data_IF_394104430601
#
_entry.id   IF_394104430601
#
_cell.length_a   1.000
_cell.length_b   1.000
_cell.length_c   1.000
_cell.angle_alpha   90.00
_cell.angle_beta   90.00
_cell.angle_gamma   90.00
#
_symmetry.space_group_name_H-M   'P 1'
#
loop_
_entity.id
_entity.type
_entity.pdbx_description
1 polymer ?
#
# COMPACT_ATOMS: atom_id res chain seq x y z
N UNK A 1 -29.29 -36.65 -18.07
CA UNK A 1 -27.60 -37.40 -17.71
C UNK A 1 -26.57 -36.14 -17.82
N UNK A 2 -26.35 -35.07 -19.50
CA UNK A 2 -25.49 -34.01 -18.81
C UNK A 2 -25.09 -33.35 -18.14
N UNK A 3 -26.21 -32.28 -17.24
CA UNK A 3 -25.56 -31.57 -16.10
C UNK A 3 -24.73 -32.22 -14.76
N UNK A 4 -25.56 -33.43 -14.72
CA UNK A 4 -25.25 -33.75 -13.86
C UNK A 4 -23.21 -34.00 -13.79
N UNK A 5 -23.21 -34.62 -14.88
CA UNK A 5 -21.18 -34.74 -15.41
C UNK A 5 -20.83 -33.94 -15.08
N UNK A 6 -21.01 -32.93 -15.80
CA UNK A 6 -20.31 -31.28 -15.38
C UNK A 6 -20.18 -31.04 -13.95
N UNK A 7 -21.20 -31.15 -12.88
CA UNK A 7 -20.90 -31.06 -11.42
C UNK A 7 -20.65 -31.75 -10.69
N UNK A 8 -20.34 -32.97 -11.30
CA UNK A 8 -19.36 -34.17 -10.74
C UNK A 8 -18.03 -34.00 -11.27
N UNK A 9 -17.93 -33.24 -12.12
CA UNK A 9 -16.47 -33.24 -12.58
C UNK A 9 -15.75 -31.95 -12.28
N UNK A 10 -16.89 -31.08 -11.46
CA UNK A 10 -16.10 -29.44 -10.75
C UNK A 10 -15.99 -29.82 -8.96
N UNK A 11 -17.03 -30.94 -8.69
CA UNK A 11 -16.91 -31.53 -7.85
C UNK A 11 -15.27 -32.25 -7.52
N UNK A 12 -15.15 -33.12 -8.24
CA UNK A 12 -13.97 -34.07 -8.14
C UNK A 12 -12.53 -32.90 -8.38
N UNK A 13 -12.72 -32.00 -9.27
CA UNK A 13 -11.53 -31.07 -9.36
C UNK A 13 -11.32 -30.05 -7.63
N UNK A 14 -12.63 -30.01 -7.20
CA UNK A 14 -12.41 -28.65 -5.67
C UNK A 14 -12.00 -29.92 -4.60
N UNK A 15 -12.40 -31.08 -4.74
CA UNK A 15 -11.71 -32.04 -4.00
C UNK A 15 -10.10 -32.35 -4.08
N UNK A 16 -9.36 -31.89 -5.28
CA UNK A 16 -8.17 -32.41 -5.74
C UNK A 16 -7.21 -31.63 -5.68
N UNK A 17 -7.94 -30.41 -5.65
CA UNK A 17 -6.94 -29.06 -6.00
C UNK A 17 -6.56 -28.80 -7.31
N UNK A 18 -6.41 -29.59 -8.53
CA UNK A 18 -6.59 -29.71 -9.61
C UNK A 18 -7.52 -28.76 -10.45
N UNK A 19 -7.86 -27.87 -10.62
CA UNK A 19 -8.32 -26.95 -11.39
C UNK A 19 -7.81 -27.06 -12.60
N UNK A 20 -8.64 -26.74 -14.26
CA UNK A 20 -7.48 -27.25 -15.29
C UNK A 20 -6.55 -25.44 -15.36
N UNK A 21 -5.31 -26.27 -15.62
CA UNK A 21 -4.58 -24.67 -16.17
C UNK A 21 -4.80 -24.63 -17.59
N UNK A 22 -5.24 -23.37 -17.51
CA UNK A 22 -6.02 -23.13 -18.96
C UNK A 22 -7.61 -22.57 -19.82
N UNK A 23 -8.36 -23.24 -18.11
CA UNK A 23 -9.48 -22.76 -18.53
C UNK A 23 -10.03 -20.85 -18.24
N UNK A 24 -10.53 -20.11 -18.97
CA UNK A 24 -10.22 -18.98 -18.44
C UNK A 24 -11.89 -18.57 -17.00
N UNK A 25 -11.25 -17.86 -16.43
CA UNK A 25 -12.10 -17.88 -15.33
C UNK A 25 -13.49 -16.99 -15.13
N UNK A 26 -14.41 -17.93 -14.99
CA UNK A 26 -15.63 -17.22 -14.48
C UNK A 26 -16.37 -15.66 -14.60
N UNK A 27 -16.82 -15.04 -15.69
CA UNK A 27 -17.30 -13.81 -15.67
C UNK A 27 -15.92 -13.24 -16.15
N UNK A 28 -14.87 -13.86 -16.55
CA UNK A 28 -13.73 -13.59 -17.30
C UNK A 28 -13.82 -13.28 -18.66
N UNK A 29 -13.24 -12.72 -19.83
CA UNK A 29 -12.83 -12.90 -21.11
C UNK A 29 -11.31 -12.73 -21.15
N UNK A 30 -10.93 -13.87 -21.54
CA UNK A 30 -9.25 -14.04 -21.57
C UNK A 30 -9.42 -14.41 -23.09
N UNK A 31 -7.88 -13.89 -23.74
CA UNK A 31 -7.07 -14.84 -24.95
C UNK A 31 -5.77 -15.06 -24.07
N UNK A 32 -4.96 -15.70 -25.00
CA UNK A 32 -3.49 -16.61 -24.66
C UNK A 32 -2.46 -15.67 -23.44
N UNK A 33 -3.14 -14.05 -24.01
CA UNK A 33 -1.96 -12.66 -23.58
C UNK A 33 -2.88 -12.17 -22.38
N UNK A 34 -4.22 -12.12 -22.32
CA UNK A 34 -4.83 -11.14 -21.95
C UNK A 34 -6.04 -11.91 -20.90
N UNK A 35 -6.53 -11.02 -19.76
CA UNK A 35 -7.54 -11.62 -19.11
C UNK A 35 -8.33 -10.57 -18.38
N UNK A 36 -9.41 -10.56 -18.60
CA UNK A 36 -10.01 -9.51 -18.45
C UNK A 36 -11.53 -9.79 -17.35
N UNK A 37 -11.47 -9.39 -16.16
CA UNK A 37 -12.44 -9.92 -15.42
C UNK A 37 -13.56 -8.96 -14.87
N UNK A 38 -14.78 -9.11 -14.87
CA UNK A 38 -15.83 -8.15 -14.56
C UNK A 38 -16.92 -8.99 -13.29
N UNK A 39 -17.35 -8.16 -12.43
CA UNK A 39 -18.41 -8.70 -11.49
C UNK A 39 -18.00 -9.79 -10.57
N UNK A 40 -16.68 -9.73 -10.44
CA UNK A 40 -15.87 -10.89 -9.38
C UNK A 40 -16.64 -10.21 -8.02
N UNK A 41 -16.92 -11.73 -7.09
CA UNK A 41 -16.77 -11.46 -5.43
C UNK A 41 -15.70 -11.96 -5.42
N UNK A 42 -14.57 -12.87 -5.79
CA UNK A 42 -13.47 -13.55 -5.16
C UNK A 42 -12.48 -13.70 -5.98
N UNK A 43 -11.54 -13.26 -5.26
CA UNK A 43 -10.19 -13.27 -6.70
C UNK A 43 -10.30 -14.63 -7.56
N UNK A 44 -10.24 -14.05 -9.29
CA UNK A 44 -10.63 -14.85 -9.82
C UNK A 44 -9.75 -16.31 -10.14
N UNK A 45 -9.70 -17.48 -10.41
CA UNK A 45 -8.90 -18.55 -10.56
C UNK A 45 -8.83 -18.93 -11.60
N UNK A 46 -7.58 -19.35 -12.27
CA UNK A 46 -7.33 -19.71 -13.71
C UNK A 46 -7.31 -19.18 -14.66
N UNK A 47 -6.23 -17.96 -14.24
CA UNK A 47 -6.11 -16.93 -14.88
C UNK A 47 -4.53 -17.55 -15.93
N UNK A 48 -4.65 -17.34 -17.02
CA UNK A 48 -3.01 -17.83 -17.60
C UNK A 48 -1.91 -17.81 -17.30
N UNK A 49 -0.86 -18.61 -17.07
CA UNK A 49 0.45 -18.31 -16.95
C UNK A 49 1.42 -17.63 -17.80
N UNK A 50 0.93 -17.79 -19.23
CA UNK A 50 0.99 -17.32 -20.07
C UNK A 50 0.24 -15.72 -20.46
N UNK A 51 -0.77 -15.04 -19.15
CA UNK A 51 -1.03 -13.58 -19.37
C UNK A 51 -0.06 -12.38 -19.24
N UNK A 52 0.20 -11.59 -20.11
CA UNK A 52 0.85 -10.16 -20.21
C UNK A 52 0.02 -9.25 -19.65
N UNK A 53 -1.44 -9.39 -19.65
CA UNK A 53 -2.87 -8.38 -19.06
C UNK A 53 -3.10 -9.10 -18.08
N UNK A 54 -3.68 -7.98 -17.00
CA UNK A 54 -4.83 -8.94 -16.13
C UNK A 54 -5.59 -7.25 -15.97
N UNK A 55 -6.71 -7.06 -16.42
CA UNK A 55 -7.76 -6.41 -16.37
C UNK A 55 -8.71 -7.15 -14.70
N UNK A 56 -9.06 -6.06 -13.83
CA UNK A 56 -10.49 -6.20 -12.98
C UNK A 56 -11.13 -4.79 -12.78
N UNK A 57 -12.49 -5.17 -13.44
CA UNK A 57 -13.33 -4.32 -13.39
C UNK A 57 -14.65 -4.64 -12.57
N UNK A 58 -15.40 -3.78 -12.09
CA UNK A 58 -16.75 -3.79 -11.62
C UNK A 58 -16.89 -4.60 -10.44
N UNK A 59 -15.76 -4.64 -10.11
CA UNK A 59 -15.86 -6.22 -8.95
C UNK A 59 -15.86 -5.66 -7.62
N UNK A 60 -15.96 -6.56 -6.61
CA UNK A 60 -16.21 -6.64 -5.17
C UNK A 60 -15.72 -7.36 -4.32
N UNK A 61 -14.63 -7.77 -4.13
CA UNK A 61 -13.53 -8.51 -3.48
C UNK A 61 -13.15 -7.94 -2.32
N UNK A 62 -12.62 -8.97 -1.86
CA UNK A 62 -12.49 -8.69 -0.05
C UNK A 62 -10.82 -7.98 0.26
N UNK A 63 -10.19 -8.82 -1.00
CA UNK A 63 -8.60 -9.14 -0.64
C UNK A 63 -7.89 -9.45 -1.86
N UNK A 64 -6.86 -8.89 -2.59
CA UNK A 64 -5.61 -9.64 -2.91
C UNK A 64 -4.23 -10.36 -1.91
N UNK A 65 -4.81 -11.79 -2.21
CA UNK A 65 -3.57 -12.14 -1.09
C UNK A 65 -2.14 -12.70 -1.55
N UNK A 66 -1.28 -12.68 -0.34
CA UNK A 66 -0.21 -13.63 -1.18
C UNK A 66 -0.89 -14.86 -2.17
N UNK A 67 0.04 -15.20 -2.84
CA UNK A 67 -0.08 -16.34 -3.71
C UNK A 67 -1.20 -16.07 -5.17
N UNK A 68 -1.90 -14.57 -5.06
CA UNK A 68 -2.76 -14.69 -5.77
C UNK A 68 -2.33 -14.73 -7.56
N UNK A 69 -0.62 -13.93 -7.89
CA UNK A 69 -0.21 -14.05 -9.34
C UNK A 69 1.08 -15.04 -9.05
N UNK A 70 1.61 -16.15 -8.38
CA UNK A 70 2.38 -16.86 -8.34
C UNK A 70 2.83 -17.50 -9.57
N UNK A 71 1.92 -18.02 -10.52
CA UNK A 71 1.91 -18.38 -11.59
C UNK A 71 1.82 -18.09 -12.82
N UNK A 72 1.41 -16.39 -12.72
CA UNK A 72 1.76 -15.57 -13.56
C UNK A 72 2.86 -14.22 -14.10
N UNK A 73 4.00 -15.02 -14.23
CA UNK A 73 5.22 -14.71 -13.83
C UNK A 73 5.77 -13.80 -14.95
N UNK A 74 4.97 -13.51 -16.29
CA UNK A 74 5.05 -13.23 -17.34
C UNK A 74 3.86 -11.97 -17.38
N UNK A 75 3.25 -11.25 -16.66
CA UNK A 75 2.47 -10.35 -16.67
C UNK A 75 3.17 -8.87 -16.59
N UNK A 76 2.75 -8.36 -17.60
CA UNK A 76 3.11 -7.26 -17.68
C UNK A 76 2.85 -5.51 -17.37
N UNK A 77 1.29 -6.55 -17.30
CA UNK A 77 0.22 -4.89 -16.98
C UNK A 77 -0.82 -5.44 -15.82
N UNK A 78 -0.72 -4.41 -14.92
CA UNK A 78 -2.49 -5.24 -14.26
C UNK A 78 -2.84 -3.71 -14.23
N UNK A 79 -4.04 -3.66 -13.94
CA UNK A 79 -5.19 -2.89 -14.21
C UNK A 79 -6.60 -2.91 -12.80
N UNK A 80 -7.26 -2.13 -12.42
CA UNK A 80 -8.17 -2.23 -11.86
C UNK A 80 -8.81 -1.12 -11.68
N UNK A 81 -10.16 -1.15 -12.09
CA UNK A 81 -11.32 0.15 -12.40
C UNK A 81 -12.34 -0.63 -11.36
N UNK A 82 -13.42 0.56 -11.01
CA UNK A 82 -14.66 0.68 -10.75
C UNK A 82 -15.05 -0.44 -9.85
N UNK A 83 -13.53 -1.11 -8.88
CA UNK A 83 -13.55 -2.26 -8.23
C UNK A 83 -13.44 -2.05 -6.79
N UNK A 84 -14.43 -3.06 -5.70
CA UNK A 84 -13.82 -2.70 -4.17
C UNK A 84 -13.15 -3.54 -3.87
N UNK A 85 -11.99 -3.25 -3.50
CA UNK A 85 -10.89 -4.30 -3.04
C UNK A 85 -10.23 -3.97 -1.59
N UNK A 86 -11.02 -4.29 -0.25
CA UNK A 86 -10.98 -4.27 0.63
C UNK A 86 -9.44 -3.80 0.83
N UNK A 87 -8.70 -4.87 0.57
CA UNK A 87 -6.86 -4.95 1.33
C UNK A 87 -6.11 -5.71 -0.08
N UNK A 88 -5.23 -4.94 -0.08
CA UNK A 88 -3.85 -5.32 -0.95
C UNK A 88 -3.09 -6.22 0.28
N UNK A 89 -2.88 -7.19 0.50
CA UNK A 89 -2.53 -8.22 1.55
C UNK A 89 -0.71 -8.26 1.16
N UNK A 90 0.19 -8.67 2.29
CA UNK A 90 1.70 -8.58 2.24
C UNK A 90 1.55 -9.48 0.98
N UNK A 91 2.50 -9.50 0.12
CA UNK A 91 3.53 -9.51 -1.20
C UNK A 91 2.61 -10.55 -2.24
N UNK A 92 1.08 -9.59 -2.07
CA UNK A 92 -0.13 -9.92 -2.98
C UNK A 92 0.42 -10.09 -4.56
N UNK A 93 1.70 -9.05 -4.91
CA UNK A 93 2.00 -8.40 -6.01
C UNK A 93 3.61 -8.39 -6.38
N UNK A 94 4.32 -9.73 -5.23
CA UNK A 94 5.76 -9.29 -5.06
C UNK A 94 6.32 -9.68 -6.13
N UNK A 95 7.79 -10.09 -6.19
CA UNK A 95 8.91 -10.50 -7.28
C UNK A 95 7.81 -11.06 -8.76
N UNK A 96 7.08 -10.42 -8.90
CA UNK A 96 6.50 -9.71 -10.51
C UNK A 96 7.17 -9.15 -11.26
N UNK A 97 8.50 -9.74 -11.84
CA UNK A 97 10.11 -9.67 -12.13
C UNK A 97 9.70 -8.72 -13.69
N UNK A 98 8.50 -9.32 -14.58
CA UNK A 98 8.17 -8.73 -15.71
C UNK A 98 7.89 -7.31 -15.30
N UNK A 99 6.71 -7.16 -14.70
CA UNK A 99 5.65 -6.11 -14.57
C UNK A 99 5.74 -4.67 -14.21
N UNK A 100 5.42 -4.17 -15.65
CA UNK A 100 6.05 -2.71 -16.41
C UNK A 100 4.93 -1.47 -15.26
N UNK A 101 3.93 -1.65 -15.59
CA UNK A 101 2.45 -0.61 -14.89
C UNK A 101 1.43 -1.61 -13.96
N UNK A 102 1.10 -0.83 -12.95
CA UNK A 102 0.16 -1.22 -12.31
C UNK A 102 -1.04 -0.18 -11.91
N UNK A 103 -1.97 -0.05 -11.95
CA UNK A 103 -2.73 1.07 -12.05
C UNK A 103 -4.51 0.83 -11.67
N UNK A 104 -4.52 1.44 -10.53
CA UNK A 104 -5.93 1.08 -9.91
C UNK A 104 -6.96 2.26 -9.49
N UNK A 105 -7.79 2.21 -10.51
CA UNK A 105 -8.67 3.75 -10.80
C UNK A 105 -9.83 3.46 -10.56
N UNK A 106 -10.47 4.63 -9.84
CA UNK A 106 -12.17 4.75 -9.70
C UNK A 106 -12.57 3.72 -8.51
N UNK A 107 -11.50 3.41 -7.92
CA UNK A 107 -11.48 1.59 -7.08
C UNK A 107 -11.68 2.02 -5.36
N UNK A 108 -11.67 1.06 -4.46
CA UNK A 108 -11.23 1.40 -3.21
C UNK A 108 -10.45 0.21 -2.83
N UNK A 109 -9.33 0.71 -2.56
CA UNK A 109 -8.25 0.29 -1.62
C UNK A 109 -8.22 0.78 -0.22
N UNK A 110 -8.30 0.24 1.07
CA UNK A 110 -8.31 0.74 2.39
C UNK A 110 -6.68 0.53 3.05
N UNK A 111 -6.21 -0.55 2.58
CA UNK A 111 -4.74 -0.86 3.54
C UNK A 111 -3.84 -1.42 2.19
N UNK A 112 -2.86 -0.99 2.12
CA UNK A 112 -1.60 -1.52 1.88
C UNK A 112 -0.92 -2.29 2.19
N UNK A 113 -0.56 -3.47 2.62
CA UNK A 113 0.39 -4.14 3.94
C UNK A 113 1.63 -3.77 3.52
N UNK A 114 3.18 -4.26 4.20
CA UNK A 114 4.03 -4.26 3.63
C UNK A 114 4.53 -5.78 2.78
N UNK A 115 4.96 -5.32 2.41
CA UNK A 115 5.68 -5.92 1.17
C UNK A 115 4.68 -6.22 0.14
N UNK A 116 3.60 -5.66 -0.02
CA UNK A 116 2.32 -5.76 -1.46
C UNK A 116 3.12 -5.75 -2.40
N UNK A 117 3.87 -4.83 -2.94
CA UNK A 117 4.48 -4.38 -4.08
C UNK A 117 6.03 -4.83 -3.92
N UNK A 118 6.65 -5.76 -3.46
CA UNK A 118 8.14 -5.84 -3.29
C UNK A 118 8.51 -6.74 -3.98
N UNK A 119 10.44 -6.23 -4.08
CA UNK A 119 10.78 -7.03 -5.55
C UNK A 119 10.16 -7.16 -6.60
N UNK A 120 9.86 -5.55 -7.17
CA UNK A 120 9.79 -5.16 -8.41
C UNK A 120 10.35 -4.17 -9.29
N UNK A 121 11.96 -4.99 -9.87
CA UNK A 121 12.73 -4.59 -10.51
C UNK A 121 12.36 -3.88 -11.96
N UNK A 122 11.27 -3.97 -12.77
CA UNK A 122 11.20 -3.56 -14.03
C UNK A 122 9.78 -2.66 -14.09
N UNK A 123 9.24 -2.39 -12.63
CA UNK A 123 8.57 -1.16 -12.61
C UNK A 123 8.10 -0.15 -13.23
N UNK A 124 7.90 0.16 -13.93
CA UNK A 124 8.07 1.89 -14.36
C UNK A 124 6.82 2.88 -14.12
N UNK A 125 5.28 2.15 -13.59
CA UNK A 125 4.41 2.99 -13.39
C UNK A 125 3.38 2.00 -12.38
N UNK A 126 3.45 3.51 -10.63
CA UNK A 126 2.54 2.21 -10.15
C UNK A 126 1.49 4.05 -9.78
N UNK A 127 0.22 3.52 -10.22
CA UNK A 127 -0.85 3.99 -10.50
C UNK A 127 -1.81 4.30 -9.56
N UNK A 128 -2.43 5.14 -8.71
CA UNK A 128 -3.76 4.97 -7.85
C UNK A 128 -4.16 6.45 -7.85
N UNK A 129 -5.61 6.22 -8.36
CA UNK A 129 -6.37 7.71 -8.90
C UNK A 129 -8.22 7.26 -8.41
N UNK A 130 -8.82 8.72 -7.80
CA UNK A 130 -9.85 7.91 -6.63
C UNK A 130 -10.14 6.79 -6.57
N UNK A 131 -9.07 6.48 -5.75
CA UNK A 131 -9.19 4.91 -5.69
C UNK A 131 -9.15 4.40 -3.89
N UNK A 132 -9.28 5.54 -3.04
CA UNK A 132 -9.49 5.71 -1.58
C UNK A 132 -8.37 5.18 -0.29
N UNK A 133 -7.33 4.90 -1.14
CA UNK A 133 -6.19 4.18 -0.17
C UNK A 133 -6.39 5.53 0.89
N UNK A 134 -5.95 4.28 2.41
CA UNK A 134 -6.45 5.11 3.49
C UNK A 134 -5.11 5.12 4.53
N UNK A 135 -4.37 3.35 4.04
CA UNK A 135 -2.74 3.82 4.97
C UNK A 135 -1.98 3.01 4.18
N UNK A 136 -0.50 3.12 4.15
CA UNK A 136 0.51 2.50 3.07
C UNK A 136 1.37 2.22 4.29
N UNK A 137 1.17 1.04 4.89
CA UNK A 137 2.31 0.16 5.66
C UNK A 137 4.24 0.12 5.74
N UNK A 138 4.91 -0.32 6.44
CA UNK A 138 6.22 -0.26 6.41
C UNK A 138 6.53 -1.54 5.44
N UNK A 139 7.33 -1.14 4.40
CA UNK A 139 8.44 -2.63 3.32
C UNK A 139 7.05 -2.01 2.34
N UNK A 140 5.57 -1.02 2.29
CA UNK A 140 4.60 -1.70 1.48
C UNK A 140 5.48 -1.57 0.00
N UNK A 141 6.43 -1.18 -0.54
CA UNK A 141 7.30 -0.80 -1.82
C UNK A 141 8.36 -1.10 -1.30
N UNK A 142 9.36 -2.15 -1.39
CA UNK A 142 10.78 -2.43 -0.45
C UNK A 142 10.99 -3.25 -1.67
N UNK A 143 12.01 -2.77 -1.99
CA UNK A 143 13.38 -3.11 -3.15
C UNK A 143 12.91 -3.03 -4.28
N UNK A 144 12.24 -1.78 -4.80
CA UNK A 144 11.25 -1.60 -5.92
C UNK A 144 12.16 -0.57 -6.75
N UNK A 145 12.81 -0.93 -8.03
CA UNK A 145 13.50 -0.46 -8.68
C UNK A 145 12.64 0.26 -9.93
N UNK A 146 13.38 1.59 -10.59
CA UNK A 146 13.12 1.83 -11.93
C UNK A 146 11.48 3.03 -12.25
N UNK A 147 11.02 3.05 -10.71
CA UNK A 147 9.63 4.02 -11.12
C UNK A 147 9.34 5.03 -11.64
N UNK A 148 9.80 5.25 -12.95
CA UNK A 148 9.46 7.01 -13.66
C UNK A 148 8.15 7.86 -13.30
N UNK A 149 7.10 6.97 -12.76
CA UNK A 149 6.11 7.66 -12.44
C UNK A 149 4.94 6.74 -11.14
N UNK A 150 5.41 7.23 -10.00
CA UNK A 150 4.67 7.01 -8.66
C UNK A 150 3.57 7.90 -8.32
N UNK A 151 2.39 7.80 -8.82
CA UNK A 151 1.06 8.58 -8.60
C UNK A 151 -0.08 7.95 -7.44
N UNK A 152 0.14 9.04 -6.49
CA UNK A 152 -1.25 8.37 -5.98
C UNK A 152 -2.10 9.71 -5.18
N UNK A 153 -3.39 9.95 -6.53
CA UNK A 153 -3.90 11.04 -6.58
C UNK A 153 -5.81 11.23 -6.12
N UNK A 154 -6.18 11.82 -5.84
CA UNK A 154 -7.14 11.86 -4.87
C UNK A 154 -7.65 10.53 -4.23
N UNK A 155 -6.99 10.13 -3.00
CA UNK A 155 -7.27 9.11 -2.14
C UNK A 155 -6.96 9.50 -1.02
N UNK A 156 -7.37 8.64 -0.04
CA UNK A 156 -8.12 8.97 1.42
C UNK A 156 -6.68 8.78 2.16
N UNK A 157 -5.53 9.09 1.74
CA UNK A 157 -4.34 7.99 2.70
C UNK A 157 -3.75 9.43 3.77
N UNK A 158 -3.70 8.86 4.97
CA UNK A 158 -4.05 9.42 6.45
C UNK A 158 -2.51 9.51 6.69
N UNK A 159 -2.20 7.87 6.79
CA UNK A 159 -0.84 7.43 6.99
C UNK A 159 0.19 7.15 6.27
N UNK A 160 1.54 7.36 6.20
CA UNK A 160 2.60 6.54 5.30
C UNK A 160 3.34 6.09 6.38
N UNK A 161 3.51 4.78 6.60
CA UNK A 161 4.89 4.17 7.37
C UNK A 161 6.35 4.85 6.63
N UNK A 162 7.34 5.70 7.86
CA UNK A 162 8.29 5.88 7.79
C UNK A 162 9.82 5.18 6.82
N UNK A 163 8.95 3.89 7.10
CA UNK A 163 9.88 2.93 6.09
C UNK A 163 9.00 2.51 4.46
N UNK A 164 8.42 2.50 4.38
CA UNK A 164 6.93 2.14 3.34
C UNK A 164 8.00 2.48 1.81
N UNK A 165 8.99 3.10 1.40
CA UNK A 165 9.79 2.75 0.62
C UNK A 165 11.39 2.72 0.67
N UNK A 166 11.38 1.46 1.74
CA UNK A 166 12.60 1.26 1.98
C UNK A 166 13.32 0.53 0.82
N UNK A 167 14.88 1.01 0.47
CA UNK A 167 15.25 1.11 -0.90
C UNK A 167 14.65 0.95 -2.00
N UNK A 168 13.56 2.09 -2.48
CA UNK A 168 13.11 2.55 -3.48
C UNK A 168 14.49 3.42 -4.48
N UNK A 169 14.77 3.06 -5.90
CA UNK A 169 15.82 3.05 -6.43
C UNK A 169 15.33 3.56 -8.14
N UNK A 170 16.09 4.72 -8.45
CA UNK A 170 15.85 5.34 -9.71
C UNK A 170 14.32 5.58 -9.87
N UNK A 171 13.95 6.54 -9.31
CA UNK A 171 12.43 6.75 -8.92
C UNK A 171 12.39 8.47 -9.80
N UNK A 172 11.62 8.73 -10.85
CA UNK A 172 11.55 10.25 -11.55
C UNK A 172 10.87 10.76 -11.17
N UNK A 173 9.74 10.74 -10.54
CA UNK A 173 8.17 11.15 -10.22
C UNK A 173 7.34 10.91 -9.59
N UNK A 174 7.38 11.06 -8.55
CA UNK A 174 6.85 10.74 -6.86
C UNK A 174 5.53 12.35 -6.12
N UNK A 175 4.81 11.61 -6.54
CA UNK A 175 3.23 12.47 -6.25
C UNK A 175 2.06 11.60 -5.72
N UNK A 176 1.97 12.48 -4.27
CA UNK A 176 0.76 12.26 -3.56
C UNK A 176 0.15 13.37 -3.51
N UNK A 177 -0.67 13.27 -3.97
CA UNK A 177 -1.52 14.74 -4.37
C UNK A 177 -3.40 14.86 -4.04
N UNK A 178 -3.52 15.62 -3.26
CA UNK A 178 -5.00 15.86 -3.17
C UNK A 178 -5.70 14.34 -2.10
N UNK A 179 -4.71 14.61 -1.22
CA UNK A 179 -4.83 13.31 -0.28
C UNK A 179 -5.04 13.71 1.45
N UNK A 180 -5.18 12.92 2.50
CA UNK A 180 -4.91 13.54 4.12
C UNK A 180 -3.86 13.27 4.64
N UNK A 181 -2.51 13.16 4.23
CA UNK A 181 -1.51 13.23 5.12
C UNK A 181 -1.60 13.99 6.23
N UNK A 182 -1.41 13.62 7.02
CA UNK A 182 -0.95 14.63 8.66
C UNK A 182 0.46 14.67 8.72
N UNK A 183 1.28 14.28 8.31
CA UNK A 183 2.53 14.27 9.33
C UNK A 183 3.49 13.47 8.14
N UNK A 184 4.66 14.05 7.68
CA UNK A 184 5.62 13.97 6.77
C UNK A 184 6.72 13.24 7.41
N UNK A 185 7.69 11.99 7.95
CA UNK A 185 8.40 11.71 8.84
C UNK A 185 9.73 11.61 7.75
N UNK A 186 10.42 12.35 8.34
CA UNK A 186 12.02 12.44 7.61
C UNK A 186 12.40 10.89 7.12
N UNK A 187 11.91 10.11 7.28
CA UNK A 187 12.21 8.41 7.21
C UNK A 187 11.58 8.33 5.61
N UNK A 188 10.51 8.63 5.54
CA UNK A 188 10.04 8.58 4.29
C UNK A 188 10.98 10.02 2.95
N UNK A 189 11.15 10.75 3.66
CA UNK A 189 12.02 11.50 2.47
C UNK A 189 13.26 11.00 2.39
N UNK A 190 14.04 10.63 3.59
CA UNK A 190 15.18 10.32 3.37
C UNK A 190 15.16 8.57 2.78
N UNK A 191 14.58 7.95 2.40
CA UNK A 191 14.39 7.29 2.42
C UNK A 191 14.12 6.96 0.19
N UNK A 192 13.72 8.65 -0.12
CA UNK A 192 13.33 8.73 -1.52
C UNK A 192 15.00 9.20 -2.05
N UNK A 193 15.88 9.28 -1.54
CA UNK A 193 17.03 9.86 -1.77
C UNK A 193 17.56 9.94 -3.29
N UNK A 194 16.86 8.95 -4.14
CA UNK A 194 17.41 9.33 -5.60
C UNK A 194 16.16 9.94 -6.50
N UNK A 195 15.28 10.78 -5.72
CA UNK A 195 13.89 11.16 -6.47
C UNK A 195 14.13 12.72 -6.68
N UNK A 196 13.91 12.62 -8.38
CA UNK A 196 14.04 13.75 -8.69
C UNK A 196 12.67 15.07 -8.59
N UNK A 197 11.55 14.71 -8.21
CA UNK A 197 10.68 15.37 -7.88
C UNK A 197 9.43 14.67 -7.38
N UNK A 198 9.24 15.34 -6.15
CA UNK A 198 8.28 15.43 -4.90
C UNK A 198 6.51 16.36 -5.35
N UNK A 199 5.51 15.42 -4.82
CA UNK A 199 4.49 16.61 -4.86
C UNK A 199 3.98 16.22 -3.71
N UNK A 200 3.43 16.89 -2.98
CA UNK A 200 2.55 16.87 -1.52
C UNK A 200 1.61 17.64 -1.55
N UNK A 201 1.16 18.29 -2.93
CA UNK A 201 0.11 18.99 -2.80
C UNK A 201 -1.28 18.81 -2.61
N UNK A 202 -2.06 19.41 -1.40
CA UNK A 202 -3.42 19.41 -1.24
C UNK A 202 -3.62 18.41 -0.70
N UNK A 203 -2.07 18.30 0.35
CA UNK A 203 -2.58 17.32 2.05
C UNK A 203 -2.94 18.00 2.48
N UNK A 204 -2.63 17.42 4.52
CA UNK A 204 -3.43 17.85 5.56
C UNK A 204 -2.43 18.24 6.80
N UNK A 205 -0.77 18.01 6.07
CA UNK A 205 0.69 18.38 6.49
C UNK A 205 0.48 19.03 7.73
N UNK A 206 0.08 18.26 9.33
CA UNK A 206 0.20 19.51 10.65
C UNK A 206 1.34 19.78 10.98
N UNK A 207 2.48 18.39 10.61
CA UNK A 207 3.69 18.76 11.00
C UNK A 207 4.94 17.87 10.03
N UNK A 208 5.49 18.33 10.30
CA UNK A 208 6.80 18.38 9.49
C UNK A 208 8.06 17.90 10.32
N UNK A 209 8.79 17.36 10.42
CA UNK A 209 10.09 16.81 11.13
C UNK A 209 11.40 17.61 10.74
N UNK A 210 12.09 18.12 11.28
CA UNK A 210 13.59 18.18 11.55
C UNK A 210 14.52 17.78 10.42
N UNK A 211 15.23 18.11 9.87
CA UNK A 211 16.19 17.41 8.91
C UNK A 211 15.24 17.06 7.72
N UNK A 212 14.39 17.84 7.24
CA UNK A 212 13.33 17.78 5.73
C UNK A 212 13.61 19.10 4.91
N UNK A 213 15.03 19.39 5.75
CA UNK A 213 15.17 21.01 5.17
C UNK A 213 16.17 20.70 3.53
N UNK A 214 16.93 19.66 3.70
CA UNK A 214 18.37 18.99 3.39
C UNK A 214 17.68 18.36 2.05
N UNK A 215 16.66 17.53 1.97
CA UNK A 215 15.68 16.94 0.93
C UNK A 215 14.78 17.44 0.33
N UNK A 216 13.88 18.37 1.05
CA UNK A 216 12.81 19.35 0.20
C UNK A 216 13.71 20.57 -0.52
N UNK A 217 14.98 20.95 0.03
CA UNK A 217 15.03 22.66 -0.26
C UNK A 217 16.36 22.53 -0.91
N UNK A 218 17.55 21.76 -0.14
CA UNK A 218 18.92 21.64 -0.30
C UNK A 218 19.43 20.27 -1.90
N UNK A 219 18.33 19.53 -1.92
CA UNK A 219 17.98 18.59 -2.66
C UNK A 219 18.05 19.35 -4.35
N UNK A 220 18.98 18.81 -5.16
CA UNK A 220 18.45 19.38 -7.16
C UNK A 220 16.74 18.85 -7.13
N UNK A 221 16.04 18.54 -6.57
CA UNK A 221 14.82 17.69 -6.82
C UNK A 221 13.80 19.19 -6.70
N UNK A 222 12.75 18.86 -7.50
CA UNK A 222 11.92 19.62 -6.92
C UNK A 222 10.85 19.27 -6.12
N UNK A 223 10.32 20.01 -5.26
CA UNK A 223 9.18 19.71 -4.07
C UNK A 223 8.36 20.61 -4.38
N UNK A 224 7.47 19.96 -4.10
CA UNK A 224 5.62 21.06 -4.28
C UNK A 224 4.85 20.48 -3.50
N UNK A 225 5.22 20.70 -2.32
CA UNK A 225 4.25 20.93 -0.85
C UNK A 225 3.24 22.25 -0.47
N UNK A 226 2.56 22.40 -1.60
CA UNK A 226 1.84 23.32 -1.75
C UNK A 226 0.35 22.97 -1.16
N UNK A 227 -0.73 23.81 -0.96
CA UNK A 227 -2.01 23.84 -0.58
C UNK A 227 -2.22 22.64 1.18
N UNK A 228 -1.34 23.44 1.90
CA UNK A 228 -1.61 22.30 3.55
C UNK A 228 -1.76 22.88 4.31
N UNK A 229 -2.08 22.47 5.23
CA UNK A 229 -2.54 23.38 6.53
C UNK A 229 -1.50 22.62 7.90
N UNK A 230 -0.93 23.49 8.54
CA UNK A 230 -0.03 23.17 9.18
C UNK A 230 -0.45 24.13 10.97
N UNK A 231 0.30 23.11 11.93
CA UNK A 231 -0.12 23.63 12.99
C UNK A 231 0.35 25.00 13.45
N UNK A 232 0.01 25.91 13.78
CA UNK A 232 0.66 26.74 13.97
C UNK A 232 1.49 26.91 15.50
N UNK A 233 3.01 26.57 15.26
CA UNK A 233 3.26 26.48 16.43
C UNK A 233 5.28 26.42 16.35
N UNK A 234 5.79 26.18 17.26
CA UNK A 234 7.60 26.44 17.22
C UNK A 234 7.41 25.32 16.39
N UNK A 235 7.05 24.24 16.01
CA UNK A 235 7.08 23.03 15.12
C UNK A 235 7.63 23.40 13.77
N UNK A 236 7.17 24.87 13.29
CA UNK A 236 7.54 25.68 11.94
C UNK A 236 8.62 26.61 12.23
N UNK A 237 9.63 26.13 12.89
CA UNK A 237 10.65 26.96 13.18
C UNK A 237 11.66 26.68 11.98
N UNK A 238 11.93 25.43 11.41
CA UNK A 238 12.68 25.10 10.32
C UNK A 238 11.93 25.99 9.38
N UNK A 239 11.40 26.94 8.80
CA UNK A 239 10.69 27.14 7.77
C UNK A 239 11.36 28.29 7.58
N UNK A 240 11.89 29.10 8.83
CA UNK A 240 12.83 30.08 8.79
C UNK A 240 14.26 29.98 9.03
N UNK A 241 14.67 28.66 8.63
CA UNK A 241 15.85 28.55 8.71
C UNK A 241 16.15 28.07 7.11
N UNK A 242 15.13 28.35 6.31
CA UNK A 242 15.12 28.28 4.75
C UNK A 242 15.79 29.38 3.82
N UNK A 243 16.64 29.60 3.25
CA UNK A 243 16.87 30.76 2.12
C UNK A 243 15.73 31.85 1.77
N UNK A 244 15.61 32.75 2.58
CA UNK A 244 14.40 33.54 2.16
C UNK A 244 14.39 33.99 0.89
N UNK A 245 15.00 34.39 0.10
CA UNK A 245 15.12 35.21 -1.34
C UNK A 245 15.17 33.59 -2.58
N UNK A 246 15.12 32.04 -2.42
CA UNK A 246 15.14 31.25 -3.07
C UNK A 246 13.46 31.33 -3.15
N UNK A 247 13.49 30.96 -4.60
CA UNK A 247 11.84 30.45 -5.33
C UNK A 247 11.23 29.49 -4.77
N UNK A 248 11.83 28.35 -4.49
CA UNK A 248 11.19 27.05 -3.68
C UNK A 248 10.58 27.98 -2.46
N UNK A 249 11.59 28.19 -1.45
CA UNK A 249 11.13 29.08 -0.14
C UNK A 249 9.98 29.78 -0.35
N UNK A 250 9.87 30.83 -1.01
CA UNK A 250 8.72 31.83 -1.42
C UNK A 250 7.84 31.53 -1.67
N UNK A 251 7.76 30.67 -2.70
CA UNK A 251 6.72 29.41 -2.86
C UNK A 251 5.75 28.77 -2.32
N UNK A 252 6.65 27.88 -1.31
CA UNK A 252 6.46 26.88 0.18
C UNK A 252 5.78 27.80 0.98
N UNK A 253 6.24 29.46 1.16
CA UNK A 253 5.47 30.04 2.35
C UNK A 253 3.71 30.55 1.85
N UNK A 254 4.37 30.77 0.48
CA UNK A 254 2.83 31.69 -0.03
C UNK A 254 2.08 30.79 -0.53
N UNK A 255 2.22 29.46 -0.93
CA UNK A 255 0.92 28.33 -0.85
C UNK A 255 0.35 27.23 0.20
N UNK A 256 0.85 27.57 1.60
CA UNK A 256 0.73 27.19 2.69
C UNK A 256 0.00 28.25 3.65
N UNK A 257 -0.35 27.72 4.78
CA UNK A 257 -1.22 28.50 6.04
C UNK A 257 -0.85 27.43 7.36
N UNK A 258 -0.70 28.05 7.95
CA UNK A 258 -0.94 26.94 9.30
C UNK A 258 -2.32 27.84 10.33
N UNK A 259 -2.69 26.76 10.89
CA UNK A 259 -4.26 26.82 11.76
C UNK A 259 -3.65 27.08 13.21
N UNK A 260 -4.30 28.55 13.61
CA UNK A 260 -3.85 29.02 14.95
C UNK A 260 -5.56 28.61 15.94
N UNK A 261 -5.17 27.31 16.70
CA UNK A 261 -5.70 26.75 16.95
C UNK A 261 -6.30 27.40 18.29
N UNK A 262 -5.52 28.31 19.10
CA UNK A 262 -6.03 29.44 20.16
C UNK A 262 -7.19 30.29 19.87
N UNK A 263 -7.03 31.34 18.16
CA UNK A 263 -7.33 32.31 17.90
C UNK A 263 -8.52 31.48 16.58
N UNK A 264 -8.70 30.46 16.53
CA UNK A 264 -9.55 30.13 14.98
C UNK A 264 -9.13 30.63 13.99
N UNK A 265 -7.82 31.00 13.82
CA UNK A 265 -6.83 32.04 12.26
C UNK A 265 -6.21 31.38 11.18
N UNK A 266 -6.64 31.29 10.37
CA UNK A 266 -5.70 30.59 9.03
C UNK A 266 -4.34 31.54 8.81
N UNK A 267 -3.62 31.51 9.32
CA UNK A 267 -2.44 32.32 8.77
C UNK A 267 -1.44 31.67 7.93
N UNK A 268 -1.27 32.39 6.65
CA UNK A 268 -0.97 32.19 5.53
C UNK A 268 1.32 32.41 6.13
N UNK A 269 1.72 31.03 5.50
CA UNK A 269 3.36 31.13 6.04
C UNK A 269 3.95 32.13 5.85
N UNK A 270 3.87 32.87 4.39
CA UNK A 270 4.39 33.85 4.45
C UNK A 270 4.21 35.17 4.83
N UNK A 271 3.16 35.54 6.09
CA UNK A 271 2.94 36.58 7.27
C UNK A 271 2.63 36.06 8.53
N UNK A 272 3.24 34.60 8.50
CA UNK A 272 3.77 33.93 10.42
C UNK A 272 4.80 35.01 10.70
N UNK A 273 4.63 35.03 12.23
CA UNK A 273 5.67 35.59 12.64
C UNK A 273 6.10 34.51 13.62
N UNK A 274 7.23 34.54 13.67
CA UNK A 274 7.77 33.09 14.85
C UNK A 274 8.11 33.62 16.27
N UNK A 275 8.45 35.17 15.94
CA UNK A 275 9.19 35.19 17.68
C UNK A 275 7.69 35.31 18.96
N UNK A 276 6.21 35.14 18.64
CA UNK A 276 5.29 34.54 20.06
C UNK A 276 5.09 33.03 20.11
N UNK A 277 5.75 32.54 18.99
CA UNK A 277 5.43 30.89 18.87
C UNK A 277 6.21 30.32 19.52
N UNK A 278 7.95 30.66 19.90
CA UNK A 278 9.24 29.79 20.18
C UNK A 278 9.60 30.85 21.24
N UNK A 279 10.22 30.19 22.14
CA UNK A 279 11.31 30.74 23.40
C UNK A 279 12.24 31.33 22.38
N UNK A 280 13.47 32.16 22.85
CA UNK A 280 14.73 32.52 22.25
C UNK A 280 15.85 31.43 21.90
N UNK A 281 15.96 31.45 21.35
CA UNK A 281 17.58 30.40 20.68
C UNK A 281 16.47 28.37 20.65
N UNK A 282 15.35 28.27 20.45
CA UNK A 282 14.87 26.98 20.69
C UNK A 282 15.63 26.34 19.12
N UNK A 283 16.09 25.53 18.82
CA UNK A 283 16.85 24.70 17.83
C UNK A 283 16.30 23.52 17.67
N UNK A 284 16.00 23.25 16.36
CA UNK A 284 14.99 21.58 15.98
C UNK A 284 15.47 20.70 16.95
N UNK A 285 14.60 19.88 17.27
CA UNK A 285 14.87 18.59 18.31
C UNK A 285 14.61 17.43 17.34
N UNK A 286 15.74 16.45 17.70
CA UNK A 286 16.32 15.29 16.58
C UNK A 286 15.39 13.93 17.38
N UNK A 287 15.29 13.33 16.33
CA UNK A 287 14.72 11.84 16.17
C UNK A 287 14.84 11.19 17.07
N UNK A 288 13.75 9.80 17.22
CA UNK A 288 14.03 8.72 18.17
C UNK A 288 14.32 7.41 17.35
N UNK A 289 15.30 5.87 18.29
CA UNK A 289 15.11 5.25 17.57
C UNK A 289 14.26 4.41 16.75
N UNK A 290 15.20 3.45 15.62
CA UNK A 290 15.16 2.49 14.80
C UNK A 290 14.32 1.57 15.14
N UNK A 291 13.33 0.78 15.06
CA UNK A 291 12.88 -0.82 15.50
C UNK A 291 13.56 -1.43 14.30
N UNK A 292 13.97 -2.74 14.52
CA UNK A 292 14.16 -4.03 13.38
C UNK A 292 13.49 -4.72 12.41
N UNK A 293 13.69 -4.70 11.55
CA UNK A 293 12.46 -5.82 10.73
C UNK A 293 13.18 -6.94 10.69
N UNK A 294 12.06 -7.69 9.32
CA UNK A 294 12.31 -9.02 9.26
C UNK A 294 12.08 -9.44 7.17
N UNK A 295 12.88 -10.06 6.97
CA UNK A 295 13.20 -9.20 5.37
C UNK A 295 12.44 -10.61 4.21
N UNK A 296 11.63 -10.59 3.06
CA UNK A 296 10.88 -11.63 3.17
C UNK A 296 11.75 -12.69 1.75
N UNK A 297 12.87 -13.06 2.08
CA UNK A 297 13.37 -13.87 1.31
C UNK A 297 12.54 -15.86 0.91
N UNK A 298 12.14 -15.95 -0.14
CA UNK A 298 11.88 -17.33 -0.63
C UNK A 298 12.21 -17.53 -1.30
N UNK A 299 12.70 -18.68 -1.61
CA UNK A 299 13.48 -19.66 -3.06
C UNK A 299 12.27 -20.25 -3.65
N UNK A 300 12.20 -20.07 -5.03
CA UNK A 300 11.49 -20.57 -5.95
C UNK A 300 11.62 -21.93 -6.04
N UNK A 301 12.39 -22.92 -5.87
CA UNK A 301 12.48 -24.27 -5.90
C UNK A 301 12.68 -25.12 -5.26
N UNK A 302 11.86 -25.02 -3.80
CA UNK A 302 11.35 -25.73 -3.10
C UNK A 302 9.78 -25.86 -2.46
N UNK A 303 9.65 -27.10 -2.83
CA UNK A 303 8.07 -27.63 -1.97
C UNK A 303 8.12 -26.97 -0.07
N UNK A 304 7.04 -25.86 -0.31
CA UNK A 304 7.11 -25.77 1.36
C UNK A 304 6.48 -26.43 2.56
N UNK A 305 7.11 -26.97 3.16
CA UNK A 305 6.96 -27.94 4.26
C UNK A 305 5.44 -27.48 5.48
N UNK A 306 4.59 -27.97 5.92
CA UNK A 306 3.39 -27.70 6.47
C UNK A 306 3.11 -27.08 7.84
N UNK A 307 4.59 -26.25 8.24
CA UNK A 307 4.62 -25.62 9.55
C UNK A 307 5.14 -23.91 9.46
N UNK A 308 4.69 -23.57 8.21
CA UNK A 308 4.51 -22.17 8.03
C UNK A 308 3.52 -21.90 8.40
N UNK A 309 2.89 -22.15 9.68
CA UNK A 309 1.70 -21.02 10.13
C UNK A 309 2.73 -20.35 11.24
N UNK A 310 2.62 -19.59 10.28
CA UNK A 310 3.08 -17.99 11.25
C UNK A 310 2.27 -17.35 11.80
N UNK A 311 2.21 -17.60 12.85
CA UNK A 311 1.46 -16.47 14.32
C UNK A 311 1.85 -15.46 13.72
N UNK A 312 0.67 -14.46 13.51
CA UNK A 312 0.60 -13.11 13.81
C UNK A 312 1.17 -12.50 14.92
N UNK A 313 1.57 -11.82 15.23
CA UNK A 313 1.64 -10.65 16.79
C UNK A 313 0.52 -9.52 16.75
N UNK A 314 -0.76 -10.44 17.56
CA UNK A 314 -1.49 -9.60 18.18
C UNK A 314 -0.89 -8.57 19.03
N UNK A 315 -1.44 -7.46 18.56
CA UNK A 315 -1.95 -6.28 19.84
C UNK A 315 -2.31 -7.02 21.20
N UNK A 316 -1.74 -5.97 22.24
CA UNK A 316 -2.83 -6.39 23.66
C UNK A 316 -2.71 -7.68 24.34
N UNK A 317 -1.36 -8.57 25.02
CA UNK A 317 -1.59 -9.46 26.12
C UNK A 317 -1.85 -9.09 27.42
N UNK A 318 -3.13 -9.61 27.39
CA UNK A 318 -3.29 -9.87 29.25
C UNK A 318 -3.14 -11.26 29.37
N UNK A 319 -2.33 -11.90 31.04
CA UNK A 319 -2.56 -13.19 30.68
C UNK A 319 -3.62 -14.09 31.19
N UNK A 320 -3.01 -15.39 30.67
CA UNK A 320 -3.67 -16.42 31.59
C UNK A 320 -5.36 -16.68 31.92
N UNK A 321 -6.09 -18.07 31.68
CA UNK A 321 -6.80 -18.68 32.75
C UNK A 321 -8.26 -19.34 31.79
N UNK A 322 -7.59 -19.86 30.81
CA UNK A 322 -9.10 -21.34 30.93
C UNK A 322 -8.48 -22.19 29.65
N UNK A 323 -8.69 -23.07 30.14
CA UNK A 323 -8.33 -24.46 28.55
C UNK A 323 -10.22 -24.41 28.24
N UNK A 324 -10.13 -23.95 27.24
CA UNK A 324 -11.37 -24.79 26.07
C UNK A 324 -11.32 -25.72 25.10
N UNK A 325 -12.09 -26.85 25.89
CA UNK A 325 -11.99 -27.98 24.37
C UNK A 325 -12.44 -27.88 23.37
N UNK A 326 -11.78 -27.70 22.29
CA UNK A 326 -12.16 -27.27 21.04
C UNK A 326 -12.22 -28.85 20.52
N UNK A 327 -13.49 -29.38 20.64
CA UNK A 327 -14.03 -30.16 19.91
C UNK A 327 -14.11 -30.05 18.18
N UNK A 328 -13.39 -30.59 17.31
CA UNK A 328 -14.02 -30.72 15.91
C UNK A 328 -15.17 -30.81 15.32
N UNK A 329 -15.61 -29.86 14.50
CA UNK A 329 -16.61 -30.36 13.65
C UNK A 329 -16.77 -32.08 13.35
N UNK A 330 -15.67 -32.75 13.58
CA UNK A 330 -15.60 -34.42 12.18
C UNK A 330 -15.75 -34.79 13.73
N UNK A 331 -15.60 -34.69 15.00
CA UNK A 331 -16.16 -35.46 16.33
C UNK A 331 -17.70 -35.56 16.62
N UNK A 332 -17.95 -34.46 16.15
CA UNK A 332 -19.93 -34.19 16.39
C UNK A 332 -20.29 -34.94 15.31
N UNK A 333 -19.79 -34.97 13.68
CA UNK A 333 -20.01 -35.93 12.45
C UNK A 333 -20.44 -37.02 13.01
N UNK A 334 -19.31 -38.03 13.80
CA UNK A 334 -18.96 -39.11 14.44
C UNK A 334 -20.31 -39.44 15.62
N UNK A 335 -20.53 -38.91 16.05
CA UNK A 335 -21.71 -38.62 17.46
C UNK A 335 -23.04 -38.84 16.52
N UNK A 336 -23.49 -37.60 15.81
CA UNK A 336 -24.63 -37.74 15.05
C UNK A 336 -24.79 -38.86 14.27
N UNK A 337 -23.85 -39.45 13.36
CA UNK A 337 -23.86 -40.72 12.31
C UNK A 337 -23.93 -41.86 13.61
N UNK A 338 -23.84 -42.35 14.93
CA UNK A 338 -23.85 -43.11 15.68
C UNK A 338 -25.16 -42.94 16.44
N UNK A 339 -25.78 -42.10 16.66
CA UNK A 339 -26.97 -41.50 17.32
C UNK A 339 -28.33 -42.26 16.13
N UNK A 340 -27.75 -42.05 14.73
CA UNK A 340 -28.79 -42.49 13.58
C UNK A 340 -28.64 -43.90 13.06
N UNK A 341 -27.50 -44.87 14.09
CA UNK A 341 -27.77 -46.12 13.26
C UNK A 341 -28.00 -46.86 15.03
N UNK A 342 -28.81 -46.22 15.98
CA UNK A 342 -29.15 -46.88 17.33
C UNK A 342 -30.95 -46.80 17.12
N UNK A 343 -31.55 -45.82 16.23
CA UNK A 343 -32.79 -45.55 16.09
C UNK A 343 -33.79 -45.91 15.31
#
# INVERSE_FOLDING_TARGET
MFPMIVLVVALAAYANGQFPTGTCPFECNCNNTETICTSQSMFPTGISESALYFELRDSNIQEIRHGAFDNQRQLQRIKIVSSNITKLSACSFSNLQNLVKIEIVNSTVRIIEGNAFSHLTNITQIVFHDSRVGTIDSYAFHNVEGVDKFLFERNEIETISPHAFMNISRTANYKIMYNKIRLINSGVIKSMYAVTNFNFTGNSITDMFCGNQDALLESNATAQVFNNTFNCSCTLAWIFSLPANDYKTINFKEQNYCNDTQRGELIQLSKLQLSPLCEENVRCPMQSPILPYKDCMINFDKPLNPVDKVDYPNKDRKPSGQTAVVITFFQMLILVVFLLLIS
#
